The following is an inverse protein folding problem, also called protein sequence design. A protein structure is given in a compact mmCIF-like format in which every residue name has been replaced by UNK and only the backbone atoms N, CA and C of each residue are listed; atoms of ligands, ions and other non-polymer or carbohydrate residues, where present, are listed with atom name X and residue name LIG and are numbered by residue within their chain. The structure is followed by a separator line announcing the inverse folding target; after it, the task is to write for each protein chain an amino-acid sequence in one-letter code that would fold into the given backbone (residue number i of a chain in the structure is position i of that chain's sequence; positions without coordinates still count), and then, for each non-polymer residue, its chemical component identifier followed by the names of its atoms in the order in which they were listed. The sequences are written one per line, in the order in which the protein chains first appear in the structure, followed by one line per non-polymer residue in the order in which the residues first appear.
data_IF_896755789217
#
_entry.id   IF_896755789217
#
_cell.length_a   1.000
_cell.length_b   1.000
_cell.length_c   1.000
_cell.angle_alpha   90.00
_cell.angle_beta   90.00
_cell.angle_gamma   90.00
#
_symmetry.space_group_name_H-M   'P 1'
#
loop_
_entity.id
_entity.type
_entity.pdbx_description
1 polymer ?
#
# COMPACT_ATOMS: atom_id res chain seq x y z
N UNK A 1 2.90 -19.26 -26.19
CA UNK A 1 2.72 -18.64 -25.24
C UNK A 1 3.45 -18.34 -23.89
N UNK A 2 3.16 -17.00 -23.91
CA UNK A 2 4.27 -16.63 -22.55
C UNK A 2 3.33 -16.54 -21.49
N UNK A 3 3.77 -16.86 -20.69
CA UNK A 3 3.39 -16.62 -19.24
C UNK A 3 4.09 -16.27 -18.25
N UNK A 4 3.73 -15.52 -17.50
CA UNK A 4 4.02 -14.59 -16.47
C UNK A 4 3.67 -15.05 -14.99
N UNK A 5 4.48 -14.78 -13.94
CA UNK A 5 4.17 -14.91 -12.88
C UNK A 5 3.41 -13.89 -11.82
N UNK A 6 2.54 -14.02 -11.04
CA UNK A 6 1.78 -13.24 -10.53
C UNK A 6 2.70 -12.32 -9.70
N UNK A 7 2.41 -10.70 -9.67
CA UNK A 7 2.60 -9.68 -9.18
C UNK A 7 1.47 -9.40 -7.95
N UNK A 8 0.44 -9.74 -7.80
CA UNK A 8 -0.38 -9.32 -6.95
C UNK A 8 -1.68 -10.44 -7.57
N UNK A 9 -2.87 -10.44 -6.66
CA UNK A 9 -4.05 -11.04 -7.07
C UNK A 9 -5.50 -9.81 -6.99
N UNK A 10 -4.77 -8.29 -6.40
CA UNK A 10 -5.72 -7.84 -6.46
C UNK A 10 -6.50 -7.26 -7.50
N UNK A 11 -6.53 -7.05 -8.75
CA UNK A 11 -7.89 -6.82 -9.74
C UNK A 11 -8.46 -8.23 -9.92
N UNK A 12 -7.62 -9.40 -9.88
CA UNK A 12 -8.69 -10.35 -9.77
C UNK A 12 -9.73 -10.45 -8.54
N UNK A 13 -9.59 -10.00 -7.48
CA UNK A 13 -10.12 -9.65 -6.01
C UNK A 13 -11.42 -8.78 -6.00
N UNK A 14 -10.80 -7.64 -6.54
CA UNK A 14 -11.62 -6.47 -7.23
C UNK A 14 -12.92 -7.45 -7.95
N UNK A 15 -12.52 -8.02 -8.96
CA UNK A 15 -13.54 -8.76 -9.54
C UNK A 15 -14.32 -9.43 -8.78
N UNK A 16 -13.94 -10.26 -7.82
CA UNK A 16 -14.79 -11.41 -7.05
C UNK A 16 -15.22 -10.03 -6.20
N UNK A 17 -14.99 -9.41 -5.62
CA UNK A 17 -16.16 -8.18 -4.52
C UNK A 17 -16.73 -7.40 -5.37
N UNK A 18 -16.96 -7.23 -6.37
CA UNK A 18 -18.52 -6.27 -7.73
C UNK A 18 -19.14 -7.47 -7.64
N UNK A 19 -18.83 -8.96 -7.71
CA UNK A 19 -19.77 -10.46 -8.24
C UNK A 19 -20.41 -11.05 -7.34
N UNK A 20 -19.37 -10.87 -5.92
CA UNK A 20 -20.10 -11.41 -5.16
C UNK A 20 -20.96 -10.63 -3.68
N UNK A 21 -20.25 -9.23 -3.91
CA UNK A 21 -20.60 -8.24 -2.92
C UNK A 21 -20.59 -8.54 -1.33
N UNK A 22 -19.11 -8.85 -1.28
CA UNK A 22 -19.03 -9.43 0.31
C UNK A 22 -17.64 -9.14 -0.22
N UNK A 23 -16.70 -9.07 1.03
CA UNK A 23 -15.48 -8.84 1.45
C UNK A 23 -14.67 -10.69 1.08
N UNK A 24 -13.38 -10.23 0.16
CA UNK A 24 -13.16 -11.60 -0.11
C UNK A 24 -11.55 -11.06 0.55
N UNK A 25 -10.35 -12.14 0.08
CA UNK A 25 -9.21 -11.98 0.44
C UNK A 25 -8.39 -13.54 0.01
N UNK A 26 -6.96 -12.92 -0.24
CA UNK A 26 -6.42 -14.43 -0.69
C UNK A 26 -5.06 -14.19 0.23
N UNK A 27 -4.50 -15.52 0.30
CA UNK A 27 -2.70 -15.78 0.76
C UNK A 27 -2.22 -16.07 -0.39
N UNK A 28 -0.96 -15.43 -1.47
CA UNK A 28 -0.66 -16.04 -2.37
C UNK A 28 0.51 -15.25 -2.68
N UNK A 29 1.65 -16.36 -3.05
CA UNK A 29 2.75 -16.06 -3.59
C UNK A 29 2.57 -15.15 -4.83
N UNK A 30 3.02 -13.85 -4.29
CA UNK A 30 3.65 -12.88 -5.36
C UNK A 30 5.36 -12.87 -5.48
N UNK A 31 5.71 -12.37 -6.97
CA UNK A 31 7.08 -12.22 -7.39
C UNK A 31 7.09 -11.15 -8.03
N UNK A 32 7.94 -10.22 -7.82
CA UNK A 32 8.71 -9.24 -8.47
C UNK A 32 9.68 -9.75 -8.44
N UNK A 33 10.67 -8.84 -10.09
CA UNK A 33 11.87 -8.51 -10.10
C UNK A 33 12.31 -7.47 -9.06
N UNK A 34 13.39 -8.40 -8.64
CA UNK A 34 14.29 -6.89 -8.00
C UNK A 34 15.49 -6.57 -8.09
N UNK A 35 15.69 -5.45 -7.97
CA UNK A 35 17.15 -4.89 -8.20
C UNK A 35 18.07 -5.35 -7.34
N UNK A 36 18.60 -5.81 -7.03
CA UNK A 36 19.67 -6.32 -5.93
C UNK A 36 20.87 -5.82 -5.86
N UNK A 37 21.39 -4.76 -6.56
CA UNK A 37 22.20 -3.96 -6.99
C UNK A 37 22.07 -2.78 -6.29
N UNK A 38 20.84 -2.39 -6.02
CA UNK A 38 20.17 -1.36 -5.05
C UNK A 38 20.59 -1.75 -3.41
N UNK A 39 21.33 -0.77 -2.74
CA UNK A 39 21.60 -1.24 -1.68
C UNK A 39 20.52 -1.32 -0.68
N UNK A 40 19.14 -0.04 -0.93
CA UNK A 40 18.10 -0.34 0.03
C UNK A 40 16.93 -1.42 -0.48
N UNK A 41 17.25 -2.04 -1.60
CA UNK A 41 16.33 -3.32 -2.07
C UNK A 41 17.22 -4.44 -1.44
N UNK A 42 18.90 -4.46 -1.12
CA UNK A 42 19.59 -5.64 -0.46
C UNK A 42 19.04 -6.17 0.88
N UNK A 43 18.85 -7.32 1.30
CA UNK A 43 18.20 -7.80 1.83
C UNK A 43 16.94 -7.23 3.07
N UNK A 44 16.15 -6.61 2.07
CA UNK A 44 14.72 -6.64 2.64
C UNK A 44 14.02 -7.03 1.74
N UNK A 45 13.87 -6.61 0.63
CA UNK A 45 12.88 -7.01 -0.39
C UNK A 45 13.55 -8.66 -1.17
N UNK A 46 12.50 -9.64 -1.15
CA UNK A 46 12.31 -11.02 -1.75
C UNK A 46 11.43 -10.71 -3.21
N UNK A 47 12.44 -11.69 -4.36
CA UNK A 47 11.79 -11.96 -5.47
C UNK A 47 10.32 -12.64 -5.26
N UNK A 48 10.45 -13.74 -4.23
CA UNK A 48 9.32 -14.20 -4.18
C UNK A 48 8.72 -14.10 -2.65
N UNK A 49 7.50 -13.79 -2.10
CA UNK A 49 6.97 -13.61 -1.09
C UNK A 49 5.23 -13.56 -0.81
N UNK A 50 5.27 -14.13 0.17
CA UNK A 50 3.74 -14.09 0.33
C UNK A 50 2.68 -12.82 0.80
N UNK A 51 1.78 -12.60 0.09
CA UNK A 51 0.85 -11.65 0.30
C UNK A 51 -0.34 -11.77 0.65
N UNK A 52 -1.08 -11.02 1.78
CA UNK A 52 -2.17 -11.49 2.12
C UNK A 52 -3.22 -10.30 1.85
N UNK A 53 -3.75 -10.30 0.67
CA UNK A 53 -4.62 -8.84 -0.07
C UNK A 53 -6.14 -9.25 0.38
N UNK A 54 -6.48 -8.52 1.05
CA UNK A 54 -8.10 -8.65 1.85
C UNK A 54 -8.62 -7.39 0.94
N UNK A 55 -9.76 -7.50 0.24
CA UNK A 55 -10.66 -6.92 -0.66
C UNK A 55 -11.94 -6.64 -0.38
N UNK A 56 -12.32 -5.59 0.18
CA UNK A 56 -14.06 -5.53 0.68
C UNK A 56 -15.09 -4.34 -0.05
N UNK A 57 -16.11 -4.58 -0.19
CA UNK A 57 -17.02 -3.44 -0.38
C UNK A 57 -17.24 -2.46 0.78
N UNK A 58 -17.28 -1.24 0.31
CA UNK A 58 -17.86 -0.39 1.52
C UNK A 58 -19.02 0.86 1.15
N UNK A 59 -19.62 1.46 2.29
CA UNK A 59 -20.70 2.14 1.87
C UNK A 59 -19.70 3.64 2.82
N UNK A 60 -20.10 4.89 1.85
CA UNK A 60 -20.14 6.12 2.78
C UNK A 60 -18.93 7.11 1.03
N UNK A 61 -18.74 8.29 1.60
CA UNK A 61 -17.97 8.82 0.72
C UNK A 61 -16.30 8.16 0.52
N UNK A 62 -15.58 8.81 -0.12
CA UNK A 62 -14.30 8.03 -0.54
C UNK A 62 -13.18 8.58 0.70
N UNK A 63 -13.38 9.85 1.20
CA UNK A 63 -12.72 10.09 2.83
C UNK A 63 -13.47 8.96 3.77
N UNK A 64 -14.83 8.73 3.96
CA UNK A 64 -15.34 7.96 5.25
C UNK A 64 -14.50 6.54 4.83
N UNK A 65 -14.12 5.78 3.49
CA UNK A 65 -13.90 4.50 3.27
C UNK A 65 -12.69 4.66 3.35
N UNK A 66 -11.92 5.58 3.20
CA UNK A 66 -10.59 5.66 3.60
C UNK A 66 -10.36 5.44 4.83
N UNK A 67 -10.74 6.11 5.98
CA UNK A 67 -10.94 6.29 6.91
C UNK A 67 -11.22 4.43 7.65
N UNK A 68 -12.40 4.10 6.74
CA UNK A 68 -12.66 2.66 7.24
C UNK A 68 -11.51 1.54 7.13
N UNK A 69 -10.68 2.39 5.80
CA UNK A 69 -9.64 1.24 5.54
C UNK A 69 -8.65 1.04 6.61
N UNK A 70 -8.16 2.52 6.81
CA UNK A 70 -6.92 2.79 7.88
C UNK A 70 -7.67 2.09 9.27
N UNK A 71 -8.81 1.95 9.52
CA UNK A 71 -9.26 1.49 10.76
C UNK A 71 -9.52 -0.32 10.76
N UNK A 72 -9.19 -0.68 9.83
CA UNK A 72 -9.24 -1.86 9.07
C UNK A 72 -7.62 -2.58 9.27
N UNK A 73 -6.74 -2.03 8.74
CA UNK A 73 -5.20 -2.14 8.42
C UNK A 73 -4.72 -1.88 10.09
N UNK A 74 -5.49 -1.40 10.81
CA UNK A 74 -4.73 -0.86 12.75
C UNK A 74 -5.16 -1.96 13.28
N UNK A 75 -6.64 -2.42 12.57
CA UNK A 75 -7.07 -3.65 13.37
C UNK A 75 -6.98 -5.02 13.37
N UNK A 76 -5.87 -5.71 12.26
CA UNK A 76 -5.27 -6.48 11.27
C UNK A 76 -3.73 -6.26 12.01
N UNK A 77 -3.04 -5.31 12.38
CA UNK A 77 -1.83 -5.38 12.81
C UNK A 77 -2.19 -5.40 14.65
N UNK A 78 -2.64 -4.89 14.83
CA UNK A 78 -3.21 -5.02 16.40
C UNK A 78 -3.43 -6.32 16.68
N UNK A 79 -4.62 -7.48 15.86
CA UNK A 79 -4.62 -8.75 16.01
C UNK A 79 -3.55 -9.32 16.03
N UNK A 80 -2.86 -9.10 14.86
CA UNK A 80 -1.27 -10.10 15.25
C UNK A 80 -0.81 -10.12 16.10
N UNK A 81 -0.14 -8.87 16.18
CA UNK A 81 0.49 -8.66 17.67
C UNK A 81 0.02 -9.24 18.84
N UNK A 82 -1.15 -8.58 19.08
CA UNK A 82 -1.83 -9.88 20.06
C UNK A 82 -1.91 -11.02 19.78
N UNK A 83 -2.17 -11.71 18.89
CA UNK A 83 -1.77 -12.81 19.02
C UNK A 83 -0.64 -13.42 18.88
N UNK A 84 0.45 -12.95 18.70
CA UNK A 84 1.49 -13.76 18.39
C UNK A 84 2.00 -13.13 20.47
N UNK A 85 1.65 -12.38 20.71
CA UNK A 85 2.13 -11.81 22.28
C UNK A 85 1.58 -13.02 23.47
N UNK A 86 0.50 -13.26 22.95
CA UNK A 86 -0.33 -14.58 23.60
C UNK A 86 0.48 -15.70 23.48
N UNK A 87 0.67 -16.09 22.39
CA UNK A 87 1.15 -17.84 22.18
C UNK A 87 3.03 -17.57 21.73
N UNK A 88 3.82 -16.51 21.70
CA UNK A 88 5.04 -17.06 21.27
C UNK A 88 6.08 -15.77 22.19
N UNK A 89 5.70 -15.28 23.30
CA UNK A 89 5.88 -14.03 23.69
C UNK A 89 7.63 -14.49 24.43
N UNK A 90 7.30 -15.96 24.64
CA UNK A 90 8.97 -16.49 24.75
C UNK A 90 10.06 -16.89 23.90
N UNK A 91 9.39 -17.11 22.56
CA UNK A 91 10.08 -17.69 21.29
C UNK A 91 11.02 -16.03 20.94
N UNK A 92 9.75 -14.87 20.75
CA UNK A 92 9.88 -13.60 20.44
C UNK A 92 11.29 -12.91 21.62
N UNK A 93 10.94 -13.12 23.15
CA UNK A 93 12.33 -12.70 23.68
C UNK A 93 13.73 -13.67 23.23
N UNK A 94 13.67 -15.21 23.02
CA UNK A 94 14.51 -15.72 22.98
C UNK A 94 15.50 -15.23 21.61
N UNK A 95 14.35 -14.92 20.51
CA UNK A 95 15.21 -14.20 19.43
C UNK A 95 15.57 -12.82 19.57
N UNK A 96 15.31 -11.90 20.50
CA UNK A 96 16.17 -10.64 20.69
C UNK A 96 15.00 -9.89 20.09
N UNK A 97 13.80 -10.06 20.28
CA UNK A 97 12.68 -9.05 19.96
C UNK A 97 12.04 -8.50 20.82
N UNK A 98 11.54 -6.94 20.84
CA UNK A 98 11.34 -6.42 22.20
C UNK A 98 10.06 -6.29 22.10
N UNK A 99 9.56 -7.14 22.92
CA UNK A 99 7.92 -7.77 23.86
C UNK A 99 7.39 -6.59 24.08
N UNK A 100 8.13 -5.36 24.57
CA UNK A 100 7.45 -4.31 25.92
C UNK A 100 7.22 -3.47 24.72
N UNK A 101 7.84 -2.81 23.35
CA UNK A 101 7.49 -2.51 21.76
C UNK A 101 6.05 -2.93 21.42
N UNK A 102 6.48 -4.33 21.20
CA UNK A 102 4.92 -4.66 20.67
C UNK A 102 3.89 -4.73 21.65
N UNK A 103 3.61 -5.18 23.33
CA UNK A 103 3.08 -4.21 23.99
C UNK A 103 2.23 -2.63 24.18
N UNK A 104 3.00 -1.89 23.59
CA UNK A 104 3.72 -0.14 23.89
C UNK A 104 2.91 -0.24 22.58
N UNK A 105 2.82 -0.98 21.25
CA UNK A 105 1.95 -0.63 20.15
C UNK A 105 0.37 -0.92 20.34
N UNK A 106 0.33 -2.00 21.01
CA UNK A 106 -1.58 -2.14 21.23
C UNK A 106 -1.91 -1.52 22.28
N UNK A 107 -1.50 -0.26 22.95
CA UNK A 107 -1.92 0.65 24.08
C UNK A 107 -1.88 1.86 23.09
N UNK A 108 -1.71 2.23 21.87
CA UNK A 108 -1.80 3.48 21.33
C UNK A 108 -1.97 3.80 20.11
N UNK A 109 -2.43 4.55 19.33
CA UNK A 109 -3.55 4.71 18.24
C UNK A 109 -1.96 5.07 17.30
N UNK A 110 -2.26 4.44 15.91
CA UNK A 110 -1.04 4.84 15.22
C UNK A 110 -1.45 5.96 14.72
N UNK A 111 0.02 6.69 14.32
CA UNK A 111 0.44 8.09 14.05
C UNK A 111 -0.39 8.31 12.48
N UNK A 112 -0.86 9.36 12.09
CA UNK A 112 -1.80 9.38 10.76
C UNK A 112 -1.27 11.09 10.41
N UNK A 113 -0.90 11.17 8.81
CA UNK A 113 -0.72 12.60 7.96
C UNK A 113 -0.53 12.45 7.17
N UNK A 114 -0.93 13.03 5.98
CA UNK A 114 -0.84 13.16 4.99
C UNK A 114 0.46 13.25 3.97
N UNK A 115 0.12 12.64 2.82
CA UNK A 115 1.61 13.11 2.33
C UNK A 115 1.86 14.40 1.82
N UNK A 116 1.28 15.32 1.95
CA UNK A 116 1.92 16.55 1.87
C UNK A 116 1.87 17.33 3.50
N UNK A 117 1.34 16.82 4.49
CA UNK A 117 2.21 17.22 5.68
C UNK A 117 3.06 16.23 5.80
N UNK A 118 3.82 14.83 5.26
CA UNK A 118 4.96 13.98 5.82
C UNK A 118 6.22 15.17 4.83
N UNK A 119 5.59 15.83 2.85
CA UNK A 119 6.69 16.84 2.50
C UNK A 119 7.07 18.20 3.50
N UNK A 120 6.13 18.30 4.13
CA UNK A 120 6.48 19.51 5.22
C UNK A 120 7.36 19.37 6.49
N UNK A 121 6.88 18.63 6.75
CA UNK A 121 7.85 17.63 7.88
C UNK A 121 8.96 17.47 7.50
N UNK A 122 9.57 16.90 6.42
CA UNK A 122 10.75 16.48 5.43
C UNK A 122 11.35 17.61 5.02
N UNK A 123 10.88 19.00 4.98
CA UNK A 123 11.48 19.75 4.14
C UNK A 123 12.18 20.72 5.09
N UNK A 124 11.41 21.08 6.22
CA UNK A 124 11.21 21.38 7.90
C UNK A 124 12.71 20.96 8.34
N UNK A 125 12.93 19.71 8.27
CA UNK A 125 14.29 18.72 8.31
C UNK A 125 15.12 19.09 7.77
N UNK A 126 15.32 20.04 6.55
CA UNK A 126 16.63 20.35 5.50
C UNK A 126 16.47 19.88 4.26
N UNK A 127 14.85 18.82 3.85
CA UNK A 127 14.73 18.27 2.59
C UNK A 127 14.61 19.35 1.84
N UNK A 128 14.44 18.94 0.45
CA UNK A 128 13.97 19.80 -0.63
C UNK A 128 13.06 19.11 -2.28
N UNK A 129 12.35 17.91 -0.82
CA UNK A 129 11.21 17.51 -1.79
C UNK A 129 9.97 18.73 -1.88
N UNK A 130 9.40 17.79 -3.52
CA UNK A 130 8.45 18.32 -4.15
C UNK A 130 7.04 17.67 -4.48
N UNK A 131 6.06 18.24 -4.39
CA UNK A 131 4.51 17.04 -4.73
C UNK A 131 5.07 16.17 -5.89
N UNK A 132 5.13 15.07 -5.62
CA UNK A 132 5.27 13.98 -6.15
C UNK A 132 6.58 13.32 -6.11
N UNK A 133 7.15 13.79 -5.26
CA UNK A 133 8.29 12.63 -5.25
C UNK A 133 8.02 11.62 -4.61
N UNK A 134 8.73 10.42 -4.40
CA UNK A 134 8.45 9.31 -3.89
C UNK A 134 9.01 9.69 -2.06
N UNK A 135 8.69 8.77 -1.61
CA UNK A 135 8.63 8.94 -0.05
C UNK A 135 9.51 6.93 -0.56
N UNK A 136 11.04 7.22 0.16
CA UNK A 136 11.87 6.14 0.10
C UNK A 136 12.26 5.63 1.46
N UNK A 137 12.75 4.62 1.97
CA UNK A 137 13.63 4.31 3.08
C UNK A 137 13.19 4.83 4.30
N UNK A 138 14.66 5.82 3.49
CA UNK A 138 15.15 7.21 4.25
C UNK A 138 14.27 8.25 4.82
N UNK A 139 13.34 8.59 3.86
CA UNK A 139 11.89 9.37 4.53
C UNK A 139 11.12 8.45 5.44
N UNK A 140 10.54 7.87 5.30
CA UNK A 140 10.14 6.70 5.51
C UNK A 140 10.29 6.53 7.52
N UNK A 141 11.62 6.38 7.80
CA UNK A 141 12.57 6.18 8.87
C UNK A 141 12.59 7.60 9.21
N UNK A 142 12.54 8.55 8.86
CA UNK A 142 12.36 10.21 9.83
C UNK A 142 11.34 10.16 10.16
N UNK A 143 10.19 10.02 8.82
CA UNK A 143 8.55 10.04 9.75
C UNK A 143 7.84 9.16 10.91
N UNK A 144 8.81 7.97 10.74
CA UNK A 144 8.46 7.19 11.68
C UNK A 144 9.27 7.64 13.13
N UNK A 145 10.48 7.78 13.23
CA UNK A 145 11.13 9.16 14.21
C UNK A 145 10.36 10.20 14.83
N UNK A 146 10.05 10.78 13.75
CA UNK A 146 9.27 12.13 14.10
C UNK A 146 8.00 11.67 15.43
N UNK A 147 7.32 10.09 14.75
CA UNK A 147 5.99 9.68 15.89
C UNK A 147 6.94 8.78 17.05
N UNK A 148 8.14 8.65 17.48
CA UNK A 148 8.53 8.00 18.49
C UNK A 148 8.56 6.42 17.76
N UNK A 149 8.90 6.60 16.63
CA UNK A 149 8.47 4.75 16.21
C UNK A 149 7.33 3.86 16.15
N UNK A 150 6.20 4.97 16.34
CA UNK A 150 4.90 4.21 16.65
C UNK A 150 4.85 4.12 14.85
N UNK A 151 3.68 2.87 14.86
CA UNK A 151 3.20 2.82 13.62
C UNK A 151 2.44 3.67 12.91
N UNK A 152 2.62 3.98 11.58
CA UNK A 152 2.19 5.60 10.79
C UNK A 152 1.84 5.29 9.68
N UNK A 153 0.40 6.45 9.42
CA UNK A 153 -0.19 6.23 8.34
C UNK A 153 0.18 7.26 7.21
N UNK A 154 0.42 7.18 6.09
CA UNK A 154 0.44 8.34 5.09
C UNK A 154 -0.05 8.13 4.13
N UNK A 155 -0.96 9.06 4.05
CA UNK A 155 -2.21 8.90 2.85
C UNK A 155 -1.93 10.11 2.26
N UNK A 156 -3.27 9.84 1.03
CA UNK A 156 -3.26 10.66 0.00
C UNK A 156 -2.48 10.77 -1.20
N UNK A 157 -1.42 10.44 -1.71
CA UNK A 157 -0.47 10.35 -2.06
C UNK A 157 -0.96 10.83 -3.49
N UNK A 158 0.29 11.60 -4.48
CA UNK A 158 0.51 11.95 -5.85
C UNK A 158 -0.65 10.86 -6.48
N UNK A 159 -1.43 11.28 -7.30
CA UNK A 159 -2.10 10.66 -8.33
C UNK A 159 -1.20 9.55 -9.57
N UNK A 160 0.22 10.69 -9.55
CA UNK A 160 1.42 10.23 -10.90
C UNK A 160 2.20 8.87 -10.16
N UNK A 161 2.01 8.85 -8.67
CA UNK A 161 2.91 7.94 -8.31
C UNK A 161 2.33 6.89 -7.99
N UNK A 162 0.89 6.87 -7.65
CA UNK A 162 0.30 5.32 -7.94
C UNK A 162 -0.41 4.48 -8.67
N UNK A 163 -1.40 3.89 -8.79
CA UNK A 163 -1.89 2.68 -9.70
C UNK A 163 -2.99 3.46 -10.31
N UNK A 164 -3.19 3.12 -11.38
CA UNK A 164 -4.69 3.85 -12.01
C UNK A 164 -5.60 3.15 -11.44
N UNK A 165 -6.37 2.43 -10.63
CA UNK A 165 -7.69 2.18 -10.23
C UNK A 165 -8.03 3.02 -8.80
N UNK A 166 -6.90 3.31 -8.37
CA UNK A 166 -7.26 4.59 -7.52
C UNK A 166 -8.11 5.09 -7.42
N UNK A 167 -9.22 5.78 -6.56
CA UNK A 167 -10.10 6.73 -6.69
C UNK A 167 -9.26 7.96 -6.28
N UNK A 168 -9.47 9.29 -7.62
CA UNK A 168 -8.71 10.29 -7.26
C UNK A 168 -9.48 11.41 -6.65
N UNK A 169 -8.80 11.93 -5.87
CA UNK A 169 -9.80 13.29 -5.06
C UNK A 169 -10.23 14.25 -5.94
N UNK A 170 -10.86 15.10 -5.81
CA UNK A 170 -11.80 15.98 -6.90
C UNK A 170 -11.07 16.87 -7.35
N UNK A 171 -9.86 17.75 -7.39
CA UNK A 171 -9.17 17.79 -8.04
C UNK A 171 -8.13 17.03 -9.17
N UNK A 172 -7.95 16.18 -8.81
CA UNK A 172 -7.40 15.30 -9.67
C UNK A 172 -6.32 14.51 -9.09
N UNK A 173 -5.48 15.45 -8.25
CA UNK A 173 -4.14 15.21 -7.82
C UNK A 173 -3.97 14.32 -7.17
N UNK A 174 -4.67 13.54 -6.27
CA UNK A 174 -3.97 13.04 -5.41
C UNK A 174 -5.14 11.61 -5.42
N UNK A 175 -4.69 11.00 -4.67
CA UNK A 175 -5.91 9.56 -4.95
C UNK A 175 -6.36 9.06 -3.08
N UNK A 176 -7.58 8.66 -3.08
CA UNK A 176 -7.49 8.27 -1.46
C UNK A 176 -6.70 6.59 -1.53
N UNK A 177 -5.54 7.20 -0.80
CA UNK A 177 -4.48 5.96 -0.73
C UNK A 177 -4.13 5.82 0.77
N UNK A 178 -3.67 5.00 1.05
CA UNK A 178 -2.72 5.30 2.63
C UNK A 178 -2.00 3.85 2.73
N UNK A 179 -0.72 4.21 2.90
CA UNK A 179 0.32 2.97 3.37
C UNK A 179 0.74 3.22 4.64
N UNK A 180 0.96 1.94 5.70
CA UNK A 180 0.92 1.66 7.13
C UNK A 180 2.55 1.75 7.03
N UNK A 181 3.63 2.72 7.65
CA UNK A 181 5.08 2.62 8.23
C UNK A 181 4.54 1.99 9.17
N UNK A 182 6.04 1.08 9.06
CA UNK A 182 6.18 0.30 10.46
C UNK A 182 7.61 0.36 10.92
N UNK A 183 8.31 0.72 12.35
CA UNK A 183 9.23 0.30 11.98
C UNK A 183 10.04 -0.70 11.54
N UNK A 184 11.37 -0.03 11.43
CA UNK A 184 12.13 -1.56 10.72
C UNK A 184 11.78 -1.65 9.13
N UNK A 185 10.64 -2.21 9.37
CA UNK A 185 9.94 -2.79 7.70
C UNK A 185 9.78 -1.84 7.02
N UNK A 186 9.83 -0.61 7.22
CA UNK A 186 8.85 0.66 6.43
C UNK A 186 7.69 0.22 5.86
N UNK A 187 7.08 0.53 4.90
CA UNK A 187 5.78 0.23 3.88
C UNK A 187 5.25 -1.16 4.23
N UNK A 188 4.66 -1.63 5.19
CA UNK A 188 4.09 -2.68 5.56
C UNK A 188 2.53 -2.98 4.70
N UNK A 189 1.66 -1.96 4.75
CA UNK A 189 0.79 -2.32 4.52
C UNK A 189 0.42 -1.43 3.29
N UNK A 190 -0.53 -1.73 2.19
CA UNK A 190 -0.55 -0.31 0.68
C UNK A 190 -2.17 -0.41 1.09
N UNK A 191 -3.15 0.73 1.16
CA UNK A 191 -4.19 0.27 0.63
C UNK A 191 -4.80 1.44 0.08
N UNK A 192 -6.12 1.21 -0.31
CA UNK A 192 -6.88 2.29 -1.26
C UNK A 192 -8.31 2.26 -1.66
N UNK A 193 -9.23 2.98 -1.79
CA UNK A 193 -10.54 3.51 -2.73
C UNK A 193 -10.21 3.63 -4.15
N UNK A 194 -11.10 2.66 -4.62
CA UNK A 194 -11.19 2.18 -5.86
C UNK A 194 -11.92 3.08 -6.12
N UNK A 195 -11.63 3.20 -7.69
CA UNK A 195 -12.28 4.39 -8.78
C UNK A 195 -13.60 3.02 -9.32
N UNK A 196 -14.65 3.55 -9.02
CA UNK A 196 -15.66 2.81 -9.60
C UNK A 196 -16.74 2.88 -11.23
N UNK A 197 -15.70 4.50 -11.64
CA UNK A 197 -16.25 4.85 -13.05
C UNK A 197 -15.24 4.49 -14.11
N UNK A 198 -15.77 2.85 -14.66
CA UNK A 198 -15.08 2.52 -15.80
C UNK A 198 -13.99 3.28 -16.67
N UNK A 199 -15.15 4.24 -17.44
CA UNK A 199 -14.40 5.58 -18.41
C UNK A 199 -12.89 6.37 -17.51
N UNK A 200 -13.33 6.77 -16.10
CA UNK A 200 -12.28 7.36 -15.31
C UNK A 200 -11.04 6.18 -15.30
N UNK A 201 -11.15 4.69 -15.12
CA UNK A 201 -10.11 4.25 -14.79
C UNK A 201 -9.35 3.90 -16.09
N UNK A 202 -9.98 3.33 -17.11
CA UNK A 202 -9.62 3.53 -18.64
C UNK A 202 -8.56 4.87 -18.99
N UNK A 203 -9.25 5.98 -18.67
CA UNK A 203 -8.42 7.52 -19.25
C UNK A 203 -7.44 7.75 -18.48
N UNK A 204 -7.19 7.19 -17.30
CA UNK A 204 -6.33 6.94 -15.94
C UNK A 204 -5.01 5.76 -16.09
N UNK A 205 -5.53 4.46 -16.91
CA UNK A 205 -4.71 3.81 -17.61
C UNK A 205 -4.03 4.38 -18.38
N UNK A 206 -4.28 4.86 -19.62
CA UNK A 206 -3.74 5.42 -21.31
C UNK A 206 -3.24 6.29 -20.68
N UNK A 207 -3.21 7.24 -19.37
CA UNK A 207 -2.33 8.02 -18.79
C UNK A 207 -0.97 7.92 -18.29
N UNK A 208 -1.00 6.68 -17.88
CA UNK A 208 0.19 5.61 -17.01
C UNK A 208 1.46 5.70 -17.49
N UNK A 209 2.30 5.43 -16.89
CA UNK A 209 3.78 4.67 -17.32
C UNK A 209 3.35 3.23 -17.75
N UNK A 210 2.48 2.77 -17.31
CA UNK A 210 2.84 1.05 -17.95
C UNK A 210 1.84 1.11 -19.28
N UNK A 211 0.69 1.99 -19.43
CA UNK A 211 0.19 2.19 -21.19
C UNK A 211 1.56 2.65 -21.66
N UNK A 212 2.57 4.08 -21.51
CA UNK A 212 3.65 4.02 -22.41
C UNK A 212 4.20 3.09 -22.39
N UNK A 213 4.34 1.72 -21.28
CA UNK A 213 5.90 0.78 -21.55
C UNK A 213 5.22 -0.12 -22.47
N UNK A 214 3.46 -0.26 -22.20
CA UNK A 214 3.30 -1.31 -23.49
C UNK A 214 3.44 -0.68 -24.59
N UNK A 215 3.31 0.29 -24.99
CA UNK A 215 2.82 0.81 -26.15
C UNK A 215 4.49 1.05 -27.00
N UNK A 216 5.38 1.20 -26.05
CA UNK A 216 7.09 1.40 -26.43
C UNK A 216 7.09 -0.17 -26.83
N UNK A 217 6.28 -1.20 -26.38
CA UNK A 217 6.48 -3.00 -27.11
C UNK A 217 5.62 -3.14 -28.40
N UNK A 218 4.90 -1.68 -28.96
CA UNK A 218 3.88 -2.03 -29.70
C UNK A 218 2.80 -2.68 -29.64
N UNK A 219 1.86 -2.75 -28.33
CA UNK A 219 1.26 -3.00 -27.56
C UNK A 219 0.07 -2.78 -27.35
N UNK A 220 -1.66 -3.03 -27.33
CA UNK A 220 -2.23 -2.53 -26.81
C UNK A 220 -2.39 -1.97 -25.37
N UNK A 221 -2.01 -0.88 -24.75
CA UNK A 221 -2.67 -0.66 -23.24
C UNK A 221 -3.37 -1.55 -22.51
N UNK A 222 -4.70 -1.52 -23.18
CA UNK A 222 -6.05 -2.00 -22.93
C UNK A 222 -6.35 -3.75 -22.93
N UNK A 223 -5.30 -4.07 -23.57
CA UNK A 223 -5.42 -5.53 -23.98
C UNK A 223 -5.32 -6.33 -22.52
N UNK A 224 -4.22 -6.30 -22.15
CA UNK A 224 -3.33 -6.80 -20.52
C UNK A 224 -4.84 -6.90 -19.32
N UNK A 225 -5.67 -5.76 -19.71
CA UNK A 225 -6.48 -5.61 -18.70
C UNK A 225 -8.19 -5.61 -19.23
N UNK A 226 -8.59 -6.27 -20.20
CA UNK A 226 -9.70 -6.27 -20.93
C UNK A 226 -10.82 -7.41 -20.09
N UNK A 227 -10.48 -8.26 -19.44
CA UNK A 227 -11.28 -8.98 -18.31
C UNK A 227 -11.45 -7.98 -17.32
N UNK A 228 -10.74 -7.31 -16.79
CA UNK A 228 -11.05 -6.71 -15.72
C UNK A 228 -12.09 -4.56 -16.22
N UNK A 229 -11.49 -4.83 -17.36
CA UNK A 229 -12.86 -3.91 -17.84
C UNK A 229 -13.99 -4.73 -18.21
N UNK A 230 -14.40 -5.65 -18.34
CA UNK A 230 -15.79 -6.61 -18.57
C UNK A 230 -16.38 -6.88 -17.30
N UNK A 231 -16.31 -6.26 -16.43
CA UNK A 231 -16.74 -6.54 -15.28
C UNK A 231 -17.80 -5.42 -14.66
#
# INVERSE_FOLDING_TARGET
HEAHLSQSAQLQLEALVIRLKRGVFTVNNSFREENYDDPEAKGRRLSEFTLIEPEKPYEGSAEEVLNQIIATEEKIIKSAIKEVLENCETDITLLGGKVDYLKSVLGKNFARLTYDEALEFLNKEGGNYKFGDDLNVKEERKILAHFDNIPTFVSHYPAKIKFFNMKRTPDGERVYSVDLLMPRLGETIGGAVREEDGEKIKKYLLGSKIATYIQEQNGDPLEPFREYFNL
#
